data_IF_366553895795
#
_entry.id   IF_366553895795
#
_cell.length_a   1.000
_cell.length_b   1.000
_cell.length_c   1.000
_cell.angle_alpha   90.00
_cell.angle_beta   90.00
_cell.angle_gamma   90.00
#
_symmetry.space_group_name_H-M   'P 1'
#
loop_
_entity.id
_entity.type
_entity.pdbx_description
1 polymer ?
#
# COMPACT_ATOMS: atom_id res chain seq x y z
N UNK A 1 -11.22 -7.40 -22.33
CA UNK A 1 -10.41 -7.06 -23.80
C UNK A 1 -9.37 -7.05 -22.95
N UNK A 2 -8.56 -7.60 -24.22
CA UNK A 2 -7.02 -8.15 -24.19
C UNK A 2 -6.47 -6.55 -24.58
N UNK A 3 -5.59 -5.87 -23.72
CA UNK A 3 -5.25 -4.89 -24.23
C UNK A 3 -4.02 -5.30 -24.77
N UNK A 4 -3.18 -4.83 -25.99
CA UNK A 4 -2.30 -4.79 -26.84
C UNK A 4 -1.10 -3.75 -26.12
N UNK A 5 0.05 -4.74 -25.33
CA UNK A 5 1.03 -4.18 -24.49
C UNK A 5 1.73 -3.51 -26.07
N UNK A 6 2.31 -2.14 -26.42
CA UNK A 6 2.97 -1.98 -27.17
C UNK A 6 4.68 -1.56 -26.99
N UNK A 7 4.46 -2.20 -25.42
CA UNK A 7 6.38 -2.25 -25.07
C UNK A 7 6.50 -3.07 -25.33
N UNK A 8 8.17 -3.48 -25.88
CA UNK A 8 9.16 -4.72 -26.18
C UNK A 8 10.03 -4.41 -25.07
N UNK A 9 9.97 -3.48 -24.42
CA UNK A 9 11.07 -3.84 -22.83
C UNK A 9 10.62 -4.65 -22.39
N UNK A 10 12.12 -5.78 -22.24
CA UNK A 10 12.15 -7.02 -21.42
C UNK A 10 11.91 -6.86 -19.78
N UNK A 11 12.32 -5.19 -19.72
CA UNK A 11 12.82 -4.98 -17.97
C UNK A 11 11.86 -4.13 -17.86
N UNK A 12 10.51 -3.18 -18.64
CA UNK A 12 9.66 -1.82 -17.82
C UNK A 12 8.25 -2.73 -18.92
N UNK A 13 7.67 -3.37 -18.08
CA UNK A 13 6.11 -3.36 -17.68
C UNK A 13 5.77 -2.02 -17.23
N UNK A 14 5.16 -1.41 -17.77
CA UNK A 14 3.99 -0.33 -17.23
C UNK A 14 4.23 -0.78 -16.17
N UNK A 15 3.70 0.53 -15.13
CA UNK A 15 3.38 0.04 -13.73
C UNK A 15 1.85 -0.30 -13.55
N UNK A 16 1.73 -1.74 -12.95
CA UNK A 16 0.37 -2.40 -13.44
C UNK A 16 -0.56 -1.08 -12.30
N UNK A 17 -1.61 -0.37 -13.02
CA UNK A 17 -2.30 0.41 -12.18
C UNK A 17 -2.93 -0.45 -11.37
N UNK A 18 -3.10 0.29 -10.33
CA UNK A 18 -4.11 -0.19 -8.97
C UNK A 18 -5.51 -0.73 -9.91
N UNK A 19 -6.13 -2.13 -9.07
CA UNK A 19 -7.47 -2.25 -9.62
C UNK A 19 -8.22 -1.48 -8.85
N UNK A 20 -9.77 -1.59 -8.96
CA UNK A 20 -10.74 -1.14 -8.33
C UNK A 20 -10.67 -1.47 -6.94
N UNK A 21 -10.50 -2.87 -6.74
CA UNK A 21 -10.54 -3.20 -5.19
C UNK A 21 -9.13 -2.49 -4.47
N UNK A 22 -8.20 -2.81 -4.96
CA UNK A 22 -6.93 -2.00 -4.62
C UNK A 22 -7.29 -0.67 -3.94
N UNK A 23 -7.87 0.21 -4.96
CA UNK A 23 -8.02 1.62 -4.82
C UNK A 23 -8.67 1.59 -3.61
N UNK A 24 -10.35 0.99 -3.18
CA UNK A 24 -10.98 0.98 -2.28
C UNK A 24 -10.36 0.52 -1.23
N UNK A 25 -9.53 -0.60 -1.03
CA UNK A 25 -8.59 -1.48 0.02
C UNK A 25 -7.65 -0.17 0.71
N UNK A 26 -6.72 0.77 -0.52
CA UNK A 26 -6.07 1.72 -0.25
C UNK A 26 -6.77 2.88 0.92
N UNK A 27 -7.86 3.56 0.07
CA UNK A 27 -8.83 4.55 1.21
C UNK A 27 -9.14 4.19 2.13
N UNK A 28 -9.68 2.80 2.36
CA UNK A 28 -10.15 2.38 3.53
C UNK A 28 -8.51 2.33 4.56
N UNK A 29 -7.68 1.84 3.97
CA UNK A 29 -6.07 1.64 5.00
C UNK A 29 -5.91 3.34 5.46
N UNK A 30 -6.13 4.43 4.49
CA UNK A 30 -5.42 5.68 5.02
C UNK A 30 -6.05 6.12 5.46
N UNK A 31 -8.06 6.05 5.71
CA UNK A 31 -8.75 6.66 6.42
C UNK A 31 -8.49 6.01 8.30
N UNK A 32 -8.01 4.70 8.46
CA UNK A 32 -7.20 4.16 9.39
C UNK A 32 -6.21 4.99 9.85
N UNK A 33 -5.49 5.03 8.95
CA UNK A 33 -3.79 5.62 9.24
C UNK A 33 -4.13 7.41 9.61
N UNK A 34 -4.83 8.09 8.98
CA UNK A 34 -5.05 9.01 9.11
C UNK A 34 -5.13 9.45 10.48
N UNK A 35 -6.71 9.00 10.93
CA UNK A 35 -7.23 8.49 11.99
C UNK A 35 -6.06 8.91 13.68
N UNK A 36 -4.80 7.49 13.07
CA UNK A 36 -3.86 7.20 13.97
C UNK A 36 -2.95 8.80 13.80
N UNK A 37 -2.39 8.93 13.19
CA UNK A 37 -1.98 10.37 12.87
C UNK A 37 -2.12 11.41 13.25
N UNK A 38 -3.81 11.55 12.81
CA UNK A 38 -4.56 13.00 14.16
C UNK A 38 -4.75 12.98 15.42
N UNK A 39 -4.86 11.82 15.99
CA UNK A 39 -4.30 11.31 17.32
C UNK A 39 -2.81 11.75 17.82
N UNK A 40 -2.00 11.04 17.01
CA UNK A 40 -0.51 11.61 17.24
C UNK A 40 -0.12 13.23 17.50
N UNK A 41 -1.42 13.79 16.68
CA UNK A 41 -0.68 15.19 16.66
C UNK A 41 -1.88 15.80 17.67
N UNK A 42 -2.02 15.05 18.61
CA UNK A 42 -2.67 15.74 19.56
C UNK A 42 -4.45 16.25 19.70
N UNK A 43 -5.11 16.10 18.39
CA UNK A 43 -6.16 16.13 18.12
C UNK A 43 -7.15 15.07 19.41
N UNK A 44 -8.03 15.67 20.17
CA UNK A 44 -8.80 14.82 21.11
C UNK A 44 -10.06 14.18 20.16
N UNK A 45 -10.60 12.94 20.37
CA UNK A 45 -11.25 12.42 20.26
C UNK A 45 -12.42 12.17 21.07
N UNK A 46 -13.39 12.01 20.90
CA UNK A 46 -14.38 11.22 21.69
C UNK A 46 -14.72 9.85 22.05
N UNK A 47 -14.99 8.88 22.93
CA UNK A 47 -14.79 7.53 22.83
C UNK A 47 -13.52 7.25 22.14
N UNK A 48 -12.24 7.68 22.98
CA UNK A 48 -10.88 7.06 22.27
C UNK A 48 -10.64 5.72 22.16
N UNK A 49 -11.05 4.81 22.83
CA UNK A 49 -11.51 3.00 22.44
C UNK A 49 -12.04 2.73 21.51
N UNK A 50 -13.21 3.30 20.52
CA UNK A 50 -14.02 3.06 19.74
C UNK A 50 -13.43 3.72 18.58
N UNK A 51 -12.64 5.09 18.47
CA UNK A 51 -11.71 5.38 17.30
C UNK A 51 -10.36 4.53 17.42
N UNK A 52 -10.40 4.35 18.35
CA UNK A 52 -8.90 3.13 17.90
C UNK A 52 -9.57 2.23 17.57
N UNK A 53 -10.71 1.22 17.42
CA UNK A 53 -11.17 0.05 17.26
C UNK A 53 -11.01 0.63 15.79
N UNK A 54 -12.00 1.10 15.44
CA UNK A 54 -12.26 1.63 14.21
C UNK A 54 -10.89 2.08 13.33
N UNK A 55 -9.43 2.59 13.73
CA UNK A 55 -8.46 3.03 13.04
C UNK A 55 -7.71 1.75 12.63
N UNK A 56 -8.12 0.62 13.71
CA UNK A 56 -7.00 -0.08 13.96
C UNK A 56 -8.22 -1.47 12.45
N UNK A 57 -9.26 -1.82 12.89
CA UNK A 57 -10.54 -1.95 12.26
C UNK A 57 -9.90 -2.11 10.38
N UNK A 58 -10.01 -0.77 10.09
CA UNK A 58 -9.42 -0.12 9.16
C UNK A 58 -8.63 -0.41 8.24
N UNK A 59 -7.60 -0.42 9.06
CA UNK A 59 -6.04 -0.64 8.72
C UNK A 59 -6.11 -2.06 8.11
N UNK A 60 -6.43 -2.92 9.24
CA UNK A 60 -6.02 -4.40 8.74
C UNK A 60 -7.17 -4.90 7.92
N UNK A 61 -8.45 -4.64 7.65
CA UNK A 61 -9.35 -5.00 7.08
C UNK A 61 -8.72 -4.10 5.59
N UNK A 62 -8.48 -2.97 5.25
CA UNK A 62 -7.68 -2.30 4.42
C UNK A 62 -6.30 -3.24 3.55
N UNK A 63 -5.45 -3.32 4.33
CA UNK A 63 -4.85 -4.69 4.02
C UNK A 63 -5.01 -5.64 3.49
N UNK A 64 -5.85 -6.49 3.79
CA UNK A 64 -6.26 -7.82 3.69
C UNK A 64 -7.27 -7.64 2.49
N UNK A 65 -7.87 -6.81 1.81
CA UNK A 65 -8.67 -6.59 0.95
C UNK A 65 -7.26 -5.88 0.32
N UNK A 66 -6.50 -5.15 -0.20
CA UNK A 66 -5.48 -4.79 -0.56
C UNK A 66 -4.75 -6.13 -1.11
N UNK A 67 -4.28 -6.85 -0.01
CA UNK A 67 -3.89 -8.23 -0.62
C UNK A 67 -4.53 -9.16 -1.48
N UNK A 68 -5.48 -9.16 -0.84
CA UNK A 68 -6.81 -9.76 -2.08
C UNK A 68 -6.74 -9.48 -3.36
N UNK A 69 -6.71 -8.03 -3.43
CA UNK A 69 -6.98 -7.61 -4.59
C UNK A 69 -5.62 -7.84 -5.60
N UNK A 70 -4.46 -7.79 -5.01
CA UNK A 70 -2.99 -8.11 -5.49
C UNK A 70 -3.14 -9.82 -5.67
N UNK A 71 -3.49 -10.51 -4.99
CA UNK A 71 -3.05 -11.68 -5.21
C UNK A 71 -3.56 -12.98 -5.54
N UNK A 72 -5.18 -12.85 -5.81
CA UNK A 72 -6.53 -13.29 -5.97
C UNK A 72 -6.41 -13.99 -7.56
N UNK A 73 -6.13 -13.74 -8.47
CA UNK A 73 -5.31 -14.24 -10.09
C UNK A 73 -4.06 -14.72 -9.96
N UNK A 74 -3.18 -15.04 -9.10
CA UNK A 74 -1.73 -15.22 -9.18
C UNK A 74 -1.97 -17.05 -9.02
N UNK A 75 -0.83 -17.47 -9.99
CA UNK A 75 -0.70 -18.34 -9.95
C UNK A 75 0.35 -18.99 -8.23
N UNK A 76 0.07 -19.71 -8.07
CA UNK A 76 1.34 -19.81 -6.56
C UNK A 76 2.37 -20.16 -6.86
N UNK A 77 3.51 -19.66 -5.84
CA UNK A 77 4.67 -19.57 -6.35
C UNK A 77 6.05 -18.84 -5.77
N UNK A 78 7.12 -18.19 -5.69
CA UNK A 78 7.59 -17.10 -5.47
C UNK A 78 7.61 -16.36 -6.52
N UNK A 79 6.73 -15.38 -6.15
CA UNK A 79 7.01 -14.26 -7.54
C UNK A 79 7.32 -13.04 -7.03
N UNK A 80 8.00 -12.24 -7.54
CA UNK A 80 8.64 -11.15 -7.36
C UNK A 80 8.05 -10.01 -7.65
N UNK A 81 6.73 -10.19 -8.62
CA UNK A 81 6.22 -8.92 -8.98
C UNK A 81 6.70 -7.84 -9.43
N UNK A 82 7.97 -7.84 -10.20
CA UNK A 82 8.77 -6.95 -10.61
C UNK A 82 8.80 -5.85 -9.49
N UNK A 83 8.97 -6.01 -8.35
CA UNK A 83 9.26 -5.24 -7.10
C UNK A 83 10.53 -4.48 -7.42
N UNK A 84 11.78 -4.78 -8.15
CA UNK A 84 12.99 -4.00 -8.09
C UNK A 84 12.53 -2.88 -9.10
N UNK A 85 11.63 -2.96 -10.35
CA UNK A 85 11.27 -2.15 -11.31
C UNK A 85 10.27 -1.02 -10.69
N UNK A 86 9.99 -0.97 -9.63
CA UNK A 86 9.08 -0.25 -8.85
C UNK A 86 9.73 0.87 -8.41
N UNK A 87 9.17 1.91 -8.83
CA UNK A 87 9.57 3.66 -8.48
C UNK A 87 10.17 4.10 -6.78
N UNK A 88 9.29 2.86 -6.08
CA UNK A 88 9.64 3.04 -4.76
C UNK A 88 10.61 2.29 -4.18
N UNK A 89 11.27 1.25 -4.82
CA UNK A 89 11.98 0.36 -4.40
C UNK A 89 13.54 0.82 -5.47
N UNK A 90 13.95 1.68 -6.33
CA UNK A 90 14.50 2.15 -7.17
C UNK A 90 15.03 3.50 -6.80
N UNK A 91 14.65 3.98 -5.36
CA UNK A 91 14.47 4.75 -4.54
C UNK A 91 15.83 4.81 -3.41
N UNK A 92 17.06 4.65 -3.77
CA UNK A 92 17.99 4.30 -2.70
C UNK A 92 18.04 5.43 -1.74
N UNK A 93 18.65 6.66 -2.33
CA UNK A 93 18.73 8.19 -1.65
C UNK A 93 17.90 7.87 -0.28
N UNK A 94 16.05 7.29 -0.71
CA UNK A 94 15.57 8.06 0.09
C UNK A 94 14.90 7.45 1.30
N UNK A 95 15.48 5.47 1.09
CA UNK A 95 15.69 4.20 1.44
C UNK A 95 16.55 4.55 2.56
N UNK A 96 17.53 5.28 2.56
CA UNK A 96 18.98 5.71 3.54
C UNK A 96 18.42 6.49 4.50
N UNK A 97 18.34 7.95 3.85
CA UNK A 97 17.74 9.12 5.06
C UNK A 97 16.63 8.57 5.52
N UNK A 98 15.26 7.61 4.97
CA UNK A 98 14.33 6.74 6.44
C UNK A 98 15.20 6.23 7.11
N UNK A 99 15.67 5.05 6.78
CA UNK A 99 16.81 4.20 7.45
C UNK A 99 17.31 4.79 8.75
N UNK A 100 18.39 5.71 8.51
CA UNK A 100 18.81 6.70 9.57
C UNK A 100 17.88 7.54 10.56
N UNK A 101 16.39 7.97 10.28
CA UNK A 101 15.53 8.41 10.44
C UNK A 101 15.16 7.75 11.83
N UNK A 102 14.42 6.66 11.31
CA UNK A 102 14.19 5.47 12.14
C UNK A 102 15.03 4.71 13.41
N UNK A 103 16.21 4.79 12.94
CA UNK A 103 17.36 3.91 13.45
C UNK A 103 18.68 4.72 14.71
N UNK A 104 17.94 6.61 14.55
CA UNK A 104 18.55 7.40 14.99
C UNK A 104 18.45 8.21 15.94
#
# INVERSE_FOLDING_TARGET
MSSIQRDMSLTGQPPKSLNTTQKIATILGLTGLAILLLAGFNIDFPNKVVWLTFALTALTTGIILFAKGAYSGQLEGIKNNGVWFKSISSRGLWAWIAGLSFTG
#
